data_IF_232056294233
#
_entry.id   IF_232056294233
#
_cell.length_a   1.000
_cell.length_b   1.000
_cell.length_c   1.000
_cell.angle_alpha   90.00
_cell.angle_beta   90.00
_cell.angle_gamma   90.00
#
_symmetry.space_group_name_H-M   'P 1'
#
loop_
_entity.id
_entity.type
_entity.pdbx_description
1 polymer ?
#
# COMPACT_ATOMS: atom_id res chain seq x y z
N UNK A 1 19.54 1.47 15.66
CA UNK A 1 19.63 1.24 14.18
C UNK A 1 18.18 1.45 13.23
N UNK A 2 17.54 1.17 13.98
CA UNK A 2 15.84 0.82 12.97
C UNK A 2 14.50 2.69 13.47
N UNK A 3 15.48 3.74 13.33
CA UNK A 3 14.81 5.06 12.91
C UNK A 3 15.18 5.28 12.17
N UNK A 4 16.00 5.66 10.79
CA UNK A 4 16.28 5.55 9.65
C UNK A 4 15.25 5.21 8.97
N UNK A 5 15.01 3.64 9.06
CA UNK A 5 13.96 3.12 8.24
C UNK A 5 12.39 3.85 8.70
N UNK A 6 12.21 3.80 9.80
CA UNK A 6 11.15 4.59 10.66
C UNK A 6 10.86 5.96 9.75
N UNK A 7 11.71 6.99 10.16
CA UNK A 7 11.71 8.16 9.60
C UNK A 7 11.58 8.35 7.65
N UNK A 8 11.89 7.07 7.26
CA UNK A 8 11.93 7.27 5.49
C UNK A 8 10.53 6.35 4.91
N UNK A 9 10.08 6.04 5.97
CA UNK A 9 8.72 5.17 5.94
C UNK A 9 7.75 5.92 6.09
N UNK A 10 8.12 6.95 7.18
CA UNK A 10 6.90 7.73 7.70
C UNK A 10 6.76 9.18 7.15
N UNK A 11 7.96 9.47 6.37
CA UNK A 11 7.91 10.21 4.40
C UNK A 11 7.27 9.98 3.60
N UNK A 12 7.37 8.53 2.97
CA UNK A 12 6.50 7.96 2.22
C UNK A 12 4.91 7.66 2.49
N UNK A 13 4.53 7.24 3.58
CA UNK A 13 3.39 7.26 3.86
C UNK A 13 2.52 8.62 4.72
N UNK A 14 3.55 10.03 4.25
CA UNK A 14 2.83 11.18 4.79
C UNK A 14 1.61 11.75 3.46
N UNK A 15 0.79 12.51 4.10
CA UNK A 15 -0.57 12.99 3.03
C UNK A 15 0.14 13.35 1.98
N UNK A 16 0.87 14.37 2.03
CA UNK A 16 1.64 15.16 1.03
C UNK A 16 1.91 13.62 -0.48
N UNK A 17 2.50 12.73 -0.02
CA UNK A 17 3.07 11.90 -0.87
C UNK A 17 1.93 10.57 -1.29
N UNK A 18 1.45 10.29 -0.36
CA UNK A 18 0.45 8.97 -0.60
C UNK A 18 -0.88 9.19 -0.87
N UNK A 19 -1.10 10.12 -0.15
CA UNK A 19 -2.74 10.89 -0.01
C UNK A 19 -3.63 10.86 -1.34
N UNK A 20 -2.69 11.59 -2.94
CA UNK A 20 -3.44 11.66 -3.97
C UNK A 20 -3.50 10.38 -4.91
N UNK A 21 -2.34 9.66 -4.80
CA UNK A 21 -2.48 8.61 -5.20
C UNK A 21 -3.19 7.36 -4.67
N UNK A 22 -3.23 7.15 -3.38
CA UNK A 22 -4.41 6.53 -2.81
C UNK A 22 -5.91 6.72 -3.03
N UNK A 23 -6.26 8.13 -3.55
CA UNK A 23 -7.22 8.56 -3.42
C UNK A 23 -8.17 8.86 -5.12
N UNK A 24 -6.96 8.40 -5.83
CA UNK A 24 -6.90 7.68 -7.63
C UNK A 24 -6.89 6.43 -7.45
N UNK A 25 -6.48 5.29 -6.69
CA UNK A 25 -6.69 4.23 -6.68
C UNK A 25 -8.33 3.80 -6.21
N UNK A 26 -8.30 4.42 -4.94
CA UNK A 26 -9.80 4.74 -4.48
C UNK A 26 -10.88 4.67 -5.56
N UNK A 27 -11.04 5.72 -6.15
CA UNK A 27 -11.36 6.13 -7.56
C UNK A 27 -11.67 5.07 -8.73
N UNK A 28 -10.66 4.46 -8.81
CA UNK A 28 -10.56 3.49 -10.05
C UNK A 28 -10.90 2.15 -9.68
N UNK A 29 -10.76 1.84 -8.55
CA UNK A 29 -10.56 0.26 -7.69
C UNK A 29 -11.83 -0.65 -8.03
N UNK A 30 -13.00 0.31 -7.52
CA UNK A 30 -14.66 -0.34 -7.78
C UNK A 30 -14.56 -0.63 -9.00
N UNK A 31 -14.42 0.18 -10.29
CA UNK A 31 -14.32 0.07 -11.96
C UNK A 31 -13.60 -1.27 -11.98
N UNK A 32 -12.35 -1.46 -11.72
CA UNK A 32 -11.34 -2.63 -12.03
C UNK A 32 -11.82 -3.83 -11.14
N UNK A 33 -12.66 -3.73 -10.13
CA UNK A 33 -13.41 -5.18 -9.66
C UNK A 33 -14.13 -5.19 -10.20
N UNK A 34 -15.23 -4.21 -10.68
CA UNK A 34 -16.54 -4.77 -12.07
C UNK A 34 -16.04 -5.32 -13.10
N UNK A 35 -14.77 -4.68 -13.64
CA UNK A 35 -14.41 -5.19 -15.12
C UNK A 35 -13.87 -7.04 -15.21
N UNK A 36 -13.36 -7.16 -13.94
CA UNK A 36 -12.25 -8.42 -13.24
C UNK A 36 -13.05 -8.99 -13.09
N UNK A 37 -14.68 -9.01 -12.42
CA UNK A 37 -15.17 -9.96 -11.46
C UNK A 37 -15.64 -11.22 -11.97
N UNK A 38 -15.86 -11.00 -13.40
CA UNK A 38 -15.89 -12.56 -14.16
C UNK A 38 -14.59 -13.58 -14.84
N UNK A 39 -13.37 -13.00 -14.21
CA UNK A 39 -11.53 -13.41 -14.50
C UNK A 39 -11.33 -13.83 -13.12
N UNK A 40 -12.00 -12.66 -11.69
CA UNK A 40 -11.64 -13.10 -10.74
C UNK A 40 -11.93 -14.49 -9.67
N UNK A 41 -11.87 -15.22 -9.24
CA UNK A 41 -12.40 -15.91 -8.18
C UNK A 41 -13.00 -15.49 -7.21
N UNK A 42 -13.91 -16.22 -6.48
CA UNK A 42 -14.46 -15.62 -5.29
C UNK A 42 -13.91 -14.93 -4.31
N UNK A 43 -12.36 -15.67 -4.22
CA UNK A 43 -11.45 -15.52 -2.98
C UNK A 43 -10.90 -14.05 -3.34
N UNK A 44 -10.48 -14.25 -4.52
CA UNK A 44 -9.32 -12.96 -4.99
C UNK A 44 -10.37 -11.58 -4.81
N UNK A 45 -12.28 -11.71 -5.49
CA UNK A 45 -12.48 -10.34 -5.43
C UNK A 45 -12.76 -10.37 -4.05
N UNK A 46 -13.06 -11.10 -2.89
CA UNK A 46 -13.23 -10.48 -1.67
C UNK A 46 -12.09 -10.00 -0.66
N UNK A 47 -10.87 -10.54 -1.04
CA UNK A 47 -9.56 -10.06 -0.92
C UNK A 47 -9.39 -8.68 -1.57
N UNK A 48 -9.73 -7.95 -2.46
CA UNK A 48 -9.14 -6.99 -3.52
C UNK A 48 -10.22 -5.86 -3.05
N UNK A 49 -11.92 -6.76 -2.64
CA UNK A 49 -12.80 -5.31 -2.15
C UNK A 49 -12.16 -5.13 -0.92
N UNK A 50 -11.68 -6.04 -0.12
CA UNK A 50 -11.70 -6.26 1.72
C UNK A 50 -10.08 -4.67 1.43
N UNK A 51 -9.32 -4.67 0.49
CA UNK A 51 -8.60 -3.98 0.09
C UNK A 51 -9.09 -2.47 -0.12
N UNK A 52 -9.96 -2.43 -0.58
CA UNK A 52 -10.55 -0.97 -1.05
C UNK A 52 -11.15 -0.43 0.17
N UNK A 53 -11.69 -1.25 0.39
CA UNK A 53 -12.11 -0.85 1.89
C UNK A 53 -11.04 -0.32 3.06
N UNK A 54 -10.04 -0.56 2.81
CA UNK A 54 -8.77 0.34 3.73
C UNK A 54 -8.47 1.20 3.36
N UNK A 55 -8.31 1.22 1.88
CA UNK A 55 -7.63 2.52 1.04
C UNK A 55 -8.88 3.59 1.25
N UNK A 56 -10.39 3.04 1.17
CA UNK A 56 -10.82 4.25 1.87
C UNK A 56 -11.46 4.39 3.45
N UNK A 57 -10.33 4.01 3.84
CA UNK A 57 -10.74 4.39 5.17
C UNK A 57 -9.30 4.94 5.59
N UNK A 58 -8.13 4.42 4.83
CA UNK A 58 -7.06 5.80 4.69
C UNK A 58 -7.13 6.76 4.06
N UNK A 59 -7.89 6.83 3.33
CA UNK A 59 -8.31 7.89 2.49
C UNK A 59 -8.59 9.04 4.03
N UNK A 60 -9.59 8.74 4.46
CA UNK A 60 -10.59 9.34 5.36
C UNK A 60 -9.50 10.00 6.27
N UNK A 61 -8.93 8.50 7.25
CA UNK A 61 -7.78 8.99 7.92
C UNK A 61 -6.78 10.27 7.15
N UNK A 62 -6.46 10.52 5.91
CA UNK A 62 -5.38 11.61 5.63
C UNK A 62 -6.35 12.82 5.70
N UNK A 63 -7.82 12.53 5.32
CA UNK A 63 -8.60 13.97 5.55
C UNK A 63 -8.78 14.51 6.97
N UNK A 64 -9.17 13.41 8.08
CA UNK A 64 -9.46 13.88 9.34
C UNK A 64 -8.07 14.18 10.35
N UNK A 65 -7.22 13.20 10.14
CA UNK A 65 -6.21 13.06 11.14
C UNK A 65 -4.92 12.84 10.29
N UNK A 66 -4.36 13.61 9.50
CA UNK A 66 -3.06 13.04 8.55
C UNK A 66 -1.87 12.76 9.58
N UNK A 67 -1.81 13.17 10.66
CA UNK A 67 -0.85 13.39 11.72
C UNK A 67 -0.57 11.81 12.31
N UNK A 68 -1.94 11.27 11.89
CA UNK A 68 -2.16 9.78 12.90
C UNK A 68 -0.96 8.68 11.81
N UNK A 69 0.00 8.62 11.86
CA UNK A 69 0.74 7.75 11.45
C UNK A 69 0.78 6.15 11.90
N UNK A 70 0.63 6.09 13.58
CA UNK A 70 -0.24 4.94 13.97
C UNK A 70 -0.78 4.25 13.18
N UNK A 71 -2.24 5.28 13.11
CA UNK A 71 -3.44 4.45 12.58
C UNK A 71 -3.33 4.40 10.78
N UNK A 72 -2.25 5.50 9.65
CA UNK A 72 -1.85 5.34 9.01
C UNK A 72 -1.46 3.88 8.83
N UNK A 73 -0.41 3.59 9.46
CA UNK A 73 1.12 2.48 9.42
C UNK A 73 0.24 0.81 9.94
N UNK A 74 -1.08 0.89 11.08
CA UNK A 74 -2.11 0.23 10.65
C UNK A 74 -2.45 -0.37 9.99
N UNK A 75 -3.09 0.60 9.19
CA UNK A 75 -4.23 0.44 8.02
C UNK A 75 -2.92 -0.24 6.45
N UNK A 76 -1.85 0.66 6.41
CA UNK A 76 -1.29 0.07 5.45
C UNK A 76 -0.64 -1.88 6.09
N UNK A 77 -0.22 -1.86 6.92
CA UNK A 77 -0.17 -3.21 7.66
C UNK A 77 -1.34 -4.24 7.14
N UNK A 78 -2.44 -4.01 7.43
CA UNK A 78 -3.82 -4.71 7.19
C UNK A 78 -4.10 -4.94 5.66
N UNK A 79 -3.82 -3.87 4.91
CA UNK A 79 -3.62 -3.83 3.40
C UNK A 79 -3.03 -5.12 2.80
N UNK A 80 -1.62 -4.78 3.06
CA UNK A 80 -0.30 -5.90 3.09
C UNK A 80 -0.91 -7.34 3.47
N UNK A 81 -1.87 -7.60 4.55
CA UNK A 81 -2.19 -9.06 5.08
C UNK A 81 -3.19 -9.58 3.82
N UNK A 82 -4.47 -8.27 3.10
CA UNK A 82 -4.78 -9.25 2.44
C UNK A 82 -4.56 -9.01 0.74
N UNK A 83 -2.92 -9.13 0.96
CA UNK A 83 -2.16 -9.36 -0.23
C UNK A 83 -1.54 -8.15 -1.23
N UNK A 84 -0.98 -8.53 -2.23
CA UNK A 84 -0.43 -7.48 -2.79
C UNK A 84 -1.96 -6.89 -4.04
N UNK A 85 -1.81 -5.44 -4.01
CA UNK A 85 -2.86 -4.62 -4.94
C UNK A 85 -2.99 -4.77 -6.46
N UNK A 86 -3.73 -4.79 -7.06
CA UNK A 86 -4.04 -5.18 -8.67
C UNK A 86 -2.76 -3.90 -8.87
N UNK A 87 -2.07 -5.03 -9.99
CA UNK A 87 -1.01 -4.15 -10.55
C UNK A 87 -1.11 -3.46 -11.67
N UNK A 88 -1.77 -3.54 -12.45
CA UNK A 88 -2.61 -2.84 -13.42
C UNK A 88 -2.69 -1.09 -12.69
N UNK A 89 -3.66 -0.89 -11.61
CA UNK A 89 -3.80 0.01 -10.94
C UNK A 89 -2.69 0.82 -10.22
N UNK A 90 -1.92 -0.09 -9.60
CA UNK A 90 -0.49 0.62 -8.89
C UNK A 90 0.25 1.31 -9.84
N UNK A 91 1.03 0.30 -11.14
CA UNK A 91 2.24 0.30 -11.83
C UNK A 91 1.44 1.99 -12.53
N UNK A 92 0.43 2.30 -12.99
CA UNK A 92 -0.35 3.32 -13.82
C UNK A 92 -0.32 4.47 -12.70
N UNK A 93 -0.66 4.61 -11.21
CA UNK A 93 -0.64 5.57 -10.90
C UNK A 93 0.24 5.94 -9.95
N UNK A 94 1.61 5.13 -9.58
CA UNK A 94 2.54 5.49 -8.83
C UNK A 94 3.92 4.35 -9.15
N UNK A 95 4.05 4.45 -10.30
CA UNK A 95 5.10 3.45 -11.15
C UNK A 95 6.39 3.36 -9.94
N UNK A 96 6.59 4.71 -9.65
CA UNK A 96 8.25 4.78 -8.76
C UNK A 96 7.85 4.61 -7.57
N UNK A 97 6.43 3.88 -6.81
CA UNK A 97 6.06 3.89 -5.59
C UNK A 97 5.47 2.49 -5.14
N UNK A 98 6.65 1.74 -5.10
CA UNK A 98 6.44 0.45 -4.79
C UNK A 98 6.06 -0.06 -3.61
N UNK A 99 4.61 0.24 -3.37
CA UNK A 99 3.58 -0.22 -2.17
C UNK A 99 3.44 -1.69 -1.93
N UNK A 100 4.50 -2.22 -2.85
CA UNK A 100 4.18 -4.17 -2.73
C UNK A 100 5.77 -3.84 -1.68
N UNK A 101 6.89 -3.17 -1.77
CA UNK A 101 7.49 -3.41 -1.07
C UNK A 101 7.31 -2.88 0.43
N UNK A 102 6.69 -1.55 0.39
CA UNK A 102 6.16 -1.27 1.92
C UNK A 102 6.00 -2.18 2.75
N UNK A 103 5.07 -2.80 2.61
CA UNK A 103 5.14 -3.85 3.64
C UNK A 103 6.20 -5.05 3.65
N UNK A 104 6.96 -5.12 2.46
CA UNK A 104 8.01 -6.17 2.76
C UNK A 104 9.20 -5.91 3.01
N UNK A 105 9.09 -4.46 3.84
CA UNK A 105 9.88 -3.89 4.81
C UNK A 105 9.61 -5.01 6.19
N UNK A 106 9.82 -6.37 5.91
CA UNK A 106 10.29 -6.58 7.49
C UNK A 106 11.20 -7.43 7.32
N UNK A 107 12.18 -6.62 8.76
CA UNK A 107 13.33 -6.55 9.20
C UNK A 107 14.65 -7.63 8.32
N UNK A 108 13.96 -8.71 8.21
CA UNK A 108 14.43 -10.08 7.25
C UNK A 108 14.91 -9.99 5.88
N UNK A 109 14.21 -8.87 5.17
CA UNK A 109 14.57 -8.73 3.51
C UNK A 109 15.87 -7.99 3.31
N UNK A 110 16.01 -7.17 4.26
CA UNK A 110 17.20 -6.23 4.09
C UNK A 110 18.50 -6.65 4.29
N UNK A 111 18.76 -7.61 5.02
CA UNK A 111 19.96 -8.55 5.50
C UNK A 111 20.66 -9.27 4.04
N UNK A 112 19.44 -9.31 2.97
CA UNK A 112 20.04 -10.06 1.53
C UNK A 112 20.55 -8.95 0.77
N UNK A 113 20.30 -7.88 0.57
CA UNK A 113 20.37 -6.57 -0.18
C UNK A 113 21.61 -6.32 0.24
N UNK A 114 22.04 -6.26 1.51
CA UNK A 114 23.77 -5.44 1.97
C UNK A 114 24.57 -6.58 1.65
N UNK A 115 23.91 -8.56 1.27
CA UNK A 115 24.92 -9.02 1.21
C UNK A 115 25.84 -9.66 -0.08
N UNK A 116 25.58 -8.40 -1.18
CA UNK A 116 25.81 -8.46 -2.18
C UNK A 116 26.88 -7.96 -3.01
N UNK A 117 26.88 -6.45 -2.77
CA UNK A 117 28.05 -5.78 -2.23
C UNK A 117 28.98 -5.61 -1.41
N UNK A 118 29.65 -6.73 -1.43
CA UNK A 118 30.53 -7.50 -0.80
C UNK A 118 31.56 -8.53 -1.51
N UNK A 119 32.21 -8.14 -2.38
CA UNK A 119 33.24 -8.70 -2.94
C UNK A 119 34.39 -9.19 -1.80
#
# INVERSE_FOLDING_TARGET
MESMVETMMQQLLSKDILYEPMKEIGERYPKWLEEHKSSLSEEDYKRYSHQYELIQELNGVYDSDPDNFTRIVDLMQKMQECGQPPNDIVNELAPDFDITNLGQLSPDMMEAQQKCSIM
#
